data_IF_970436440712
#
_entry.id   IF_970436440712
#
_cell.length_a   1.000
_cell.length_b   1.000
_cell.length_c   1.000
_cell.angle_alpha   90.00
_cell.angle_beta   90.00
_cell.angle_gamma   90.00
#
_symmetry.space_group_name_H-M   'P 1'
#
loop_
_entity.id
_entity.type
_entity.pdbx_description
1 polymer ?
#
# COMPACT_ATOMS: atom_id res chain seq x y z
N UNK A 1 5.95 -4.42 5.54
CA UNK A 1 5.79 -3.69 6.89
C UNK A 1 6.25 -3.07 7.76
N UNK A 2 6.78 -2.17 8.44
CA UNK A 2 7.32 -2.52 10.20
C UNK A 2 6.33 -1.51 10.89
N UNK A 3 6.49 -2.18 12.66
CA UNK A 3 5.22 -1.88 13.65
C UNK A 3 5.63 -0.63 14.06
N UNK A 4 4.73 0.09 15.12
CA UNK A 4 5.05 1.01 16.06
C UNK A 4 3.88 1.25 16.84
N UNK A 5 3.67 2.18 17.78
CA UNK A 5 2.49 2.33 18.69
C UNK A 5 2.51 4.07 19.16
N UNK A 6 1.62 4.57 18.92
CA UNK A 6 1.00 6.14 19.22
C UNK A 6 -0.15 6.38 19.22
N UNK A 7 -0.94 5.64 20.61
CA UNK A 7 -2.26 6.09 20.84
C UNK A 7 -2.81 4.82 20.18
N UNK A 8 -2.63 4.16 19.31
CA UNK A 8 -2.67 2.94 18.69
C UNK A 8 -1.71 2.36 17.92
N UNK A 9 -2.38 0.94 17.46
CA UNK A 9 -1.04 0.42 16.63
C UNK A 9 -0.92 1.12 15.70
N UNK A 10 0.57 1.01 14.91
CA UNK A 10 0.93 1.66 13.57
C UNK A 10 1.41 0.30 12.57
N UNK A 11 1.12 0.23 11.39
CA UNK A 11 1.99 -0.26 10.77
C UNK A 11 2.15 0.36 9.29
N UNK A 12 3.57 0.72 9.43
CA UNK A 12 4.28 1.32 8.14
C UNK A 12 4.46 0.42 6.77
N UNK A 13 3.75 0.81 6.09
CA UNK A 13 4.01 -0.15 4.39
C UNK A 13 5.01 0.40 3.63
N UNK A 14 5.80 -0.51 2.64
CA UNK A 14 6.59 -0.13 2.14
C UNK A 14 5.46 0.31 0.39
N UNK A 15 4.95 1.33 0.71
CA UNK A 15 4.22 2.10 -0.11
C UNK A 15 3.58 3.30 0.10
N UNK A 16 3.13 4.20 -0.43
CA UNK A 16 2.47 5.33 -0.08
C UNK A 16 1.08 5.98 -0.59
N UNK A 17 0.24 6.29 0.12
CA UNK A 17 -1.16 6.74 -0.01
C UNK A 17 -0.87 7.91 -1.03
N UNK A 18 -0.40 9.29 -1.00
CA UNK A 18 0.42 10.15 -2.02
C UNK A 18 0.87 9.63 -2.50
N UNK A 19 2.13 8.71 -2.82
CA UNK A 19 3.05 8.48 -4.10
C UNK A 19 2.19 7.49 -5.26
N UNK A 20 1.68 6.53 -4.32
CA UNK A 20 1.06 5.51 -5.34
C UNK A 20 -0.82 5.14 -5.38
N UNK A 21 -1.26 5.46 -4.23
CA UNK A 21 -2.93 5.54 -4.77
C UNK A 21 -3.39 6.93 -4.32
N UNK A 22 -3.15 8.57 -5.20
CA UNK A 22 -3.65 9.69 -4.65
C UNK A 22 -4.91 10.03 -4.61
N UNK A 23 -5.79 8.94 -5.35
CA UNK A 23 -7.24 9.18 -5.18
C UNK A 23 -7.76 8.82 -4.03
N UNK A 24 -7.26 7.67 -2.84
CA UNK A 24 -7.70 7.83 -1.31
C UNK A 24 -7.43 8.62 -1.12
N UNK A 25 -6.96 9.74 -1.08
CA UNK A 25 -6.62 11.31 -0.67
C UNK A 25 -7.23 12.18 -1.30
N UNK A 26 -7.69 12.23 -2.95
CA UNK A 26 -8.05 13.57 -3.77
C UNK A 26 -9.45 13.15 -3.65
N UNK A 27 -10.12 12.13 -3.61
CA UNK A 27 -11.29 11.70 -3.53
C UNK A 27 -11.01 10.72 -2.41
N UNK A 28 -11.59 11.24 -1.45
CA UNK A 28 -11.41 9.82 -0.12
C UNK A 28 -12.48 9.17 0.10
N UNK A 29 -11.47 7.88 -0.45
CA UNK A 29 -12.00 6.77 0.09
C UNK A 29 -10.81 5.65 0.56
N UNK A 30 -11.49 4.61 1.23
CA UNK A 30 -10.94 3.86 1.98
C UNK A 30 -10.47 2.61 1.31
N UNK A 31 -9.27 1.73 0.70
CA UNK A 31 -9.39 0.73 -0.18
C UNK A 31 -9.45 -0.76 0.43
N UNK A 32 -9.99 -1.56 -0.08
CA UNK A 32 -10.08 -2.43 0.56
C UNK A 32 -8.80 -3.40 0.71
N UNK A 33 -8.68 -4.62 1.54
CA UNK A 33 -7.51 -4.90 2.02
C UNK A 33 -7.66 -6.38 2.15
N UNK A 34 -6.96 -7.51 1.37
CA UNK A 34 -6.79 -8.51 1.47
C UNK A 34 -5.61 -9.08 2.59
N UNK A 35 -5.49 -9.83 3.74
CA UNK A 35 -4.29 -10.33 4.43
C UNK A 35 -3.81 -11.72 4.02
N UNK A 36 -2.72 -11.28 2.98
CA UNK A 36 -2.47 -12.66 2.71
C UNK A 36 -1.84 -13.89 3.48
N UNK A 37 -2.11 -13.22 4.78
CA UNK A 37 -1.92 -14.25 5.68
C UNK A 37 -2.31 -15.41 6.29
N UNK A 38 -4.02 -14.61 6.91
CA UNK A 38 -5.04 -15.13 7.33
C UNK A 38 -5.81 -15.36 6.23
N UNK A 39 -5.55 -15.14 4.68
CA UNK A 39 -6.50 -15.25 3.28
C UNK A 39 -7.73 -14.90 3.89
N UNK A 40 -8.03 -13.35 4.66
CA UNK A 40 -8.97 -12.70 4.91
C UNK A 40 -9.12 -11.54 4.49
N UNK A 41 -10.27 -10.60 4.35
CA UNK A 41 -10.40 -9.13 4.14
C UNK A 41 -10.21 -8.66 5.83
N UNK A 42 -9.42 -7.38 5.50
CA UNK A 42 -8.89 -6.66 6.44
C UNK A 42 -10.71 -6.11 6.82
N UNK A 43 -11.01 -5.44 8.02
CA UNK A 43 -12.32 -4.62 8.67
C UNK A 43 -11.60 -3.23 8.91
N UNK A 44 -12.77 -2.96 9.00
CA UNK A 44 -13.01 -1.02 9.72
C UNK A 44 -12.16 -1.29 11.09
N UNK A 45 -11.91 -0.47 11.71
CA UNK A 45 -11.46 -0.14 13.13
C UNK A 45 -12.29 -0.89 14.34
N UNK A 46 -12.04 -2.02 14.59
CA UNK A 46 -12.99 -2.42 15.54
C UNK A 46 -13.92 -3.71 15.20
N UNK A 47 -13.92 -3.87 13.57
CA UNK A 47 -14.67 -4.96 13.38
C UNK A 47 -13.80 -6.17 13.48
N UNK A 48 -12.66 -6.47 13.67
CA UNK A 48 -11.55 -7.41 14.17
C UNK A 48 -11.25 -7.23 15.19
N UNK A 49 -9.96 -8.17 15.79
CA UNK A 49 -9.84 -8.27 17.19
C UNK A 49 -8.53 -7.16 17.02
N UNK A 50 -7.36 -6.82 16.03
CA UNK A 50 -6.87 -6.29 16.26
C UNK A 50 -6.25 -4.98 15.09
N UNK A 51 -6.63 -3.72 15.75
CA UNK A 51 -6.82 -2.44 14.88
C UNK A 51 -5.36 -1.96 14.47
N UNK A 52 -4.93 -1.22 13.47
CA UNK A 52 -4.11 -0.55 13.01
C UNK A 52 -4.32 0.83 11.97
N UNK A 53 -3.56 1.46 12.40
CA UNK A 53 -3.48 2.75 11.21
C UNK A 53 -2.52 2.32 10.37
N UNK A 54 -2.70 2.19 9.40
CA UNK A 54 -1.70 1.77 7.84
C UNK A 54 -1.25 3.19 7.58
N UNK A 55 0.25 3.21 7.49
CA UNK A 55 1.07 4.73 7.23
C UNK A 55 2.04 4.48 5.76
N UNK A 56 2.14 5.27 5.17
CA UNK A 56 3.40 5.23 3.92
C UNK A 56 4.67 5.71 4.66
N UNK A 57 5.93 5.68 3.51
CA UNK A 57 6.92 5.86 3.90
C UNK A 57 7.34 7.35 3.85
N UNK A 58 6.49 8.21 2.93
CA UNK A 58 6.42 9.78 2.59
C UNK A 58 6.75 10.42 4.24
N UNK A 59 7.64 11.54 4.29
CA UNK A 59 7.63 12.15 5.58
C UNK A 59 6.62 13.07 5.62
N UNK A 60 5.05 12.94 4.93
CA UNK A 60 4.20 13.44 4.81
C UNK A 60 3.47 13.07 6.45
N UNK A 61 2.72 13.95 7.15
CA UNK A 61 2.15 13.69 8.23
C UNK A 61 0.71 13.02 7.73
N UNK A 62 0.45 12.95 6.82
CA UNK A 62 -1.18 12.76 6.31
C UNK A 62 -0.88 11.60 4.64
N UNK A 63 0.20 10.83 4.94
CA UNK A 63 0.61 9.63 4.48
C UNK A 63 0.06 8.32 5.02
N UNK A 64 -1.56 8.30 4.97
CA UNK A 64 -2.24 7.40 5.82
C UNK A 64 -2.72 7.26 5.28
N UNK A 65 -3.45 5.50 4.61
CA UNK A 65 -4.03 5.05 4.02
C UNK A 65 -5.38 4.40 4.66
N UNK A 66 -5.73 4.69 6.14
CA UNK A 66 -6.59 4.40 6.64
C UNK A 66 -6.36 3.97 7.99
N UNK A 67 -7.40 3.85 9.10
CA UNK A 67 -7.40 2.67 10.26
C UNK A 67 -8.38 1.07 9.64
N UNK A 68 -7.46 0.15 9.82
CA UNK A 68 -8.17 -1.38 9.32
C UNK A 68 -7.99 -2.10 10.74
N UNK A 69 -8.57 -3.25 10.47
CA UNK A 69 -8.72 -4.37 11.40
C UNK A 69 -8.34 -5.29 10.82
N UNK A 70 -7.36 -6.48 11.89
CA UNK A 70 -6.97 -8.03 11.32
C UNK A 70 -7.36 -9.00 12.37
N UNK A 71 -7.24 -10.21 11.94
CA UNK A 71 -7.71 -11.43 12.94
C UNK A 71 -6.97 -11.75 13.65
N UNK A 72 -5.67 -11.62 13.07
CA UNK A 72 -4.63 -11.33 14.21
C UNK A 72 -3.71 -10.29 13.93
N UNK A 73 -2.63 -10.31 14.93
CA UNK A 73 -1.74 -9.02 15.20
C UNK A 73 -0.70 -9.08 13.55
N UNK A 74 -0.63 -7.83 13.42
CA UNK A 74 0.56 -7.79 12.12
C UNK A 74 1.64 -7.95 12.14
N UNK A 75 2.51 -8.72 11.23
CA UNK A 75 4.24 -8.94 11.53
C UNK A 75 4.75 -8.48 10.42
N UNK A 76 6.13 -7.74 10.93
CA UNK A 76 6.91 -7.48 10.32
C UNK A 76 7.42 -8.49 9.37
N UNK A 77 7.23 -7.66 7.82
CA UNK A 77 7.73 -8.05 6.44
C UNK A 77 6.45 -9.06 6.27
N UNK A 78 4.81 -9.13 6.59
CA UNK A 78 3.82 -9.45 6.45
C UNK A 78 3.18 -9.12 4.79
N UNK A 79 2.46 -9.47 4.42
CA UNK A 79 2.42 -8.82 2.98
C UNK A 79 0.78 -8.49 3.19
N UNK A 80 0.13 -7.16 2.39
CA UNK A 80 -1.18 -6.67 2.48
C UNK A 80 -1.77 -6.41 1.05
N UNK A 81 -2.34 -6.90 0.62
CA UNK A 81 -2.98 -6.39 -1.06
C UNK A 81 -4.21 -5.75 -0.67
N UNK A 82 -4.16 -4.47 -1.28
CA UNK A 82 -5.00 -3.74 -1.52
C UNK A 82 -5.71 -3.90 -2.72
N UNK A 83 -7.02 -3.82 -2.83
CA UNK A 83 -7.80 -4.28 -3.94
C UNK A 83 -8.31 -3.15 -4.32
N UNK A 84 -8.33 -3.38 -5.95
CA UNK A 84 -8.97 -2.48 -6.64
C UNK A 84 -8.04 -1.58 -6.89
N UNK A 85 -7.03 -1.53 -7.19
CA UNK A 85 -6.13 -0.63 -7.70
C UNK A 85 -5.05 -0.65 -8.84
N UNK A 86 -5.82 -0.90 -9.88
CA UNK A 86 -5.48 -1.31 -11.34
C UNK A 86 -5.97 -0.02 -12.26
N UNK A 87 -6.71 0.81 -11.71
CA UNK A 87 -7.31 1.97 -12.47
C UNK A 87 -7.82 3.29 -11.85
N UNK A 88 -6.96 3.88 -12.79
CA UNK A 88 -6.66 5.67 -12.07
C UNK A 88 -5.43 5.62 -11.11
N UNK A 89 -4.33 4.56 -10.86
CA UNK A 89 -3.78 4.35 -9.74
C UNK A 89 -2.16 4.74 -10.88
N UNK A 90 -1.95 3.58 -11.32
CA UNK A 90 -0.37 3.95 -12.00
C UNK A 90 -0.30 5.12 -13.07
N UNK A 91 -1.92 5.49 -13.61
CA UNK A 91 -1.82 6.95 -14.47
C UNK A 91 -1.31 8.27 -13.59
N UNK A 92 -1.32 8.09 -12.60
CA UNK A 92 -1.33 9.25 -11.39
C UNK A 92 -0.57 9.09 -10.60
N UNK A 93 0.95 7.96 -10.59
CA UNK A 93 1.90 7.82 -9.92
C UNK A 93 2.96 9.06 -9.55
N UNK A 94 3.56 8.51 -8.67
CA UNK A 94 4.60 9.99 -8.52
C UNK A 94 5.80 9.61 -7.87
N UNK A 95 6.84 9.92 -7.74
CA UNK A 95 8.22 9.54 -6.96
C UNK A 95 8.26 10.68 -6.21
N UNK A 96 7.26 11.30 -5.76
CA UNK A 96 7.90 12.50 -4.76
C UNK A 96 7.99 11.99 -3.40
N UNK A 97 9.28 12.92 -2.78
CA UNK A 97 9.95 12.46 -1.60
C UNK A 97 11.18 11.65 -2.22
N UNK A 98 11.41 10.43 -2.95
CA UNK A 98 12.16 9.82 -4.30
C UNK A 98 12.08 7.99 -3.54
N UNK A 99 10.45 8.45 -3.44
CA UNK A 99 9.41 7.35 -2.62
C UNK A 99 9.43 6.14 -4.68
N UNK A 100 10.33 5.32 -4.01
CA UNK A 100 10.36 3.87 -5.69
C UNK A 100 9.12 3.98 -5.98
N UNK A 101 8.67 3.67 -7.29
CA UNK A 101 7.41 3.45 -8.15
C UNK A 101 7.35 1.94 -7.61
N UNK A 102 6.16 1.15 -7.38
CA UNK A 102 5.81 -0.26 -7.58
C UNK A 102 6.33 -1.35 -9.10
N UNK A 103 6.59 -1.84 -9.01
CA UNK A 103 6.45 -2.63 -10.50
C UNK A 103 5.76 -3.08 -10.97
N UNK A 104 5.34 -2.95 -12.34
CA UNK A 104 4.59 -3.32 -13.05
C UNK A 104 4.42 -5.16 -13.39
N UNK A 105 3.37 -5.84 -12.82
CA UNK A 105 3.40 -7.08 -13.30
C UNK A 105 2.11 -8.04 -13.35
N UNK A 106 1.96 -8.64 -14.42
CA UNK A 106 0.67 -9.64 -15.03
C UNK A 106 1.02 -10.81 -14.40
N UNK A 107 -0.44 -11.12 -13.72
CA UNK A 107 -0.26 -12.97 -13.24
C UNK A 107 -1.44 -13.27 -14.43
N UNK A 108 -1.20 -14.55 -14.49
CA UNK A 108 -2.41 -15.30 -14.97
C UNK A 108 -2.64 -16.20 -14.18
N UNK A 109 -3.60 -16.18 -14.18
CA UNK A 109 -4.67 -17.16 -13.69
C UNK A 109 -5.14 -18.63 -13.43
N UNK A 110 -4.67 -18.69 -14.82
CA UNK A 110 -4.43 -20.15 -15.65
C UNK A 110 -3.48 -20.68 -15.50
N UNK A 111 -2.57 -19.93 -15.54
CA UNK A 111 -1.20 -21.26 -15.50
C UNK A 111 -0.20 -20.67 -13.76
N UNK A 112 -0.42 -19.33 -13.34
CA UNK A 112 -0.01 -19.10 -12.35
C UNK A 112 1.10 -18.37 -12.38
N UNK A 113 1.60 -18.03 -13.85
CA UNK A 113 2.70 -17.26 -14.22
C UNK A 113 2.80 -15.58 -13.62
N UNK A 114 3.59 -15.27 -13.20
CA UNK A 114 3.82 -14.04 -13.28
C UNK A 114 4.78 -13.34 -13.77
N UNK A 115 4.73 -12.44 -14.46
CA UNK A 115 5.34 -11.39 -15.65
C UNK A 115 5.82 -10.21 -15.38
N UNK A 116 7.06 -10.05 -14.49
CA UNK A 116 7.05 -8.55 -14.37
C UNK A 116 7.25 -7.57 -15.91
N UNK A 117 6.13 -6.32 -15.92
CA UNK A 117 6.41 -5.88 -17.31
C UNK A 117 7.48 -4.97 -17.17
N UNK A 118 7.58 -3.84 -16.10
CA UNK A 118 7.95 -2.91 -15.95
C UNK A 118 8.63 -2.62 -14.57
N UNK A 119 9.89 -2.51 -14.22
CA UNK A 119 10.51 -2.30 -13.09
C UNK A 119 11.10 -0.89 -13.06
N UNK A 120 10.54 -0.24 -11.76
CA UNK A 120 11.38 1.22 -12.07
C UNK A 120 12.80 1.40 -11.40
N UNK A 121 13.87 2.11 -11.35
CA UNK A 121 14.72 2.37 -10.93
C UNK A 121 15.17 3.94 -10.60
N UNK A 122 16.14 4.35 -10.44
CA UNK A 122 16.90 5.51 -9.85
C UNK A 122 16.57 6.60 -11.12
N UNK A 123 17.28 5.76 -12.59
CA UNK A 123 17.18 6.44 -13.42
C UNK A 123 15.68 7.19 -14.27
N UNK A 124 14.53 6.20 -13.35
CA UNK A 124 13.07 6.59 -13.77
C UNK A 124 12.67 7.74 -12.89
N UNK A 125 13.27 8.15 -11.72
CA UNK A 125 13.38 9.02 -10.47
C UNK A 125 13.82 10.47 -11.42
N UNK A 126 15.30 10.25 -11.66
CA UNK A 126 15.74 11.11 -11.96
C UNK A 126 15.84 12.01 -13.56
N UNK A 127 15.20 10.99 -14.39
CA UNK A 127 14.90 11.79 -16.05
C UNK A 127 14.06 12.43 -15.52
N UNK A 128 12.93 12.77 -14.77
CA UNK A 128 12.19 13.14 -14.14
C UNK A 128 12.37 15.16 -13.89
N UNK A 129 13.63 15.39 -13.18
CA UNK A 129 14.21 16.03 -12.97
C UNK A 129 14.91 17.38 -13.76
N UNK A 130 15.56 16.49 -14.77
CA UNK A 130 16.52 17.42 -15.56
C UNK A 130 16.80 15.97 -17.06
#
# INVERSE_FOLDING_TARGET
LDLGYNQMNLAILDTSATCHMPDTLEMPYRAEIFDLASKNSAGEKGERSYSYRLGGQTCLAGDVMGDYSFDHPLEIGQRLMFDDMSHYTMVKTSTFNGIGLPSLALWNSETDEVKVVKQFGYSDFKQRLS
#
